data_IF_747579987484
#
_entry.id   IF_747579987484
#
_cell.length_a   1.000
_cell.length_b   1.000
_cell.length_c   1.000
_cell.angle_alpha   90.00
_cell.angle_beta   90.00
_cell.angle_gamma   90.00
#
_symmetry.space_group_name_H-M   'P 1'
#
loop_
_entity.id
_entity.type
_entity.pdbx_description
1 polymer ?
#
# COMPACT_ATOMS: atom_id res chain seq x y z
N UNK A 1 14.53 19.42 -4.44
CA UNK A 1 14.73 17.49 -3.73
C UNK A 1 14.72 16.59 -4.89
N UNK A 2 15.57 15.82 -4.93
CA UNK A 2 15.24 14.44 -6.11
C UNK A 2 14.03 13.94 -5.83
N UNK A 3 13.24 13.64 -7.25
CA UNK A 3 12.52 13.03 -6.99
C UNK A 3 12.38 11.78 -6.17
N UNK A 4 11.53 11.80 -5.68
CA UNK A 4 11.31 10.19 -4.53
C UNK A 4 10.89 8.85 -5.19
N UNK A 5 11.73 8.61 -6.53
CA UNK A 5 11.36 7.46 -7.43
C UNK A 5 11.88 6.13 -7.01
N UNK A 6 11.11 4.89 -7.34
CA UNK A 6 12.38 3.68 -7.74
C UNK A 6 11.48 3.05 -8.89
N UNK A 7 12.42 1.61 -8.99
CA UNK A 7 11.61 0.82 -9.86
C UNK A 7 12.08 -0.38 -9.56
N UNK A 8 11.65 -1.35 -9.05
CA UNK A 8 12.06 -3.00 -8.52
C UNK A 8 11.39 -3.54 -9.00
N UNK A 9 12.17 -4.47 -9.51
CA UNK A 9 11.84 -6.14 -10.55
C UNK A 9 11.88 -7.53 -9.08
N UNK A 10 11.05 -8.11 -9.26
CA UNK A 10 11.07 -9.08 -8.70
C UNK A 10 10.33 -10.37 -9.36
N UNK A 11 11.41 -11.28 -9.49
CA UNK A 11 10.88 -12.42 -10.22
C UNK A 11 10.99 -13.79 -9.37
N UNK A 12 9.65 -14.48 -9.76
CA UNK A 12 10.51 -16.20 -8.98
C UNK A 12 9.87 -17.08 -9.52
N UNK A 13 9.47 -18.29 -9.67
CA UNK A 13 8.86 -19.82 -10.48
C UNK A 13 7.35 -19.38 -10.69
N UNK A 14 6.74 -17.99 -9.73
CA UNK A 14 5.54 -18.06 -9.63
C UNK A 14 4.60 -16.66 -10.09
N UNK A 15 5.43 -16.01 -9.76
CA UNK A 15 5.50 -14.41 -10.31
C UNK A 15 6.46 -13.79 -11.01
N UNK A 16 6.04 -12.62 -11.65
CA UNK A 16 7.13 -11.83 -12.34
C UNK A 16 6.64 -10.45 -12.78
N UNK A 17 7.12 -9.90 -11.42
CA UNK A 17 6.71 -8.02 -11.40
C UNK A 17 7.61 -7.01 -11.25
N UNK A 18 7.36 -6.22 -11.77
CA UNK A 18 8.05 -4.50 -12.01
C UNK A 18 6.99 -3.59 -11.89
N UNK A 19 7.79 -3.02 -10.61
CA UNK A 19 6.99 -1.69 -9.80
C UNK A 19 7.46 -1.06 -9.94
N UNK A 20 7.13 0.70 -10.25
CA UNK A 20 7.63 1.95 -10.74
C UNK A 20 6.60 2.53 -9.93
N UNK A 21 7.46 3.28 -8.72
CA UNK A 21 6.76 4.24 -8.19
C UNK A 21 6.81 5.65 -7.89
N UNK A 22 6.78 6.65 -8.09
CA UNK A 22 6.94 7.88 -7.66
C UNK A 22 6.08 8.40 -6.25
N UNK A 23 6.71 8.78 -5.09
CA UNK A 23 5.77 9.61 -4.20
C UNK A 23 5.54 10.65 -4.10
N UNK A 24 6.31 11.63 -4.94
CA UNK A 24 5.85 13.12 -5.46
C UNK A 24 5.03 13.23 -7.02
N UNK A 25 4.18 12.20 -7.06
CA UNK A 25 3.44 11.72 -8.52
C UNK A 25 1.97 12.68 -8.14
N UNK A 26 1.54 12.38 -8.92
CA UNK A 26 0.02 13.38 -9.56
C UNK A 26 -1.31 12.37 -9.08
N UNK A 27 -0.94 10.93 -8.82
CA UNK A 27 -1.72 9.60 -8.92
C UNK A 27 -2.07 9.09 -10.10
N UNK A 28 -1.18 9.13 -11.13
CA UNK A 28 -0.93 8.82 -12.43
C UNK A 28 -1.05 7.02 -12.04
N UNK A 29 -2.16 6.19 -12.86
CA UNK A 29 -2.04 4.68 -12.74
C UNK A 29 -1.82 4.17 -14.13
N UNK A 30 -0.52 2.93 -14.24
CA UNK A 30 -0.62 2.15 -15.41
C UNK A 30 -0.46 0.62 -14.68
N UNK A 31 -1.53 0.07 -14.70
CA UNK A 31 -1.89 -1.29 -13.82
C UNK A 31 -1.97 -2.37 -14.99
N UNK A 32 -1.05 -3.26 -14.83
CA UNK A 32 -1.41 -4.49 -15.97
C UNK A 32 -1.10 -5.58 -15.20
N UNK A 33 -2.05 -6.53 -13.88
CA UNK A 33 -2.14 -7.37 -13.44
C UNK A 33 -2.92 -8.50 -14.00
N UNK A 34 -3.00 -9.68 -13.67
CA UNK A 34 -3.66 -10.68 -14.41
C UNK A 34 -4.99 -10.37 -13.31
N UNK A 35 -5.00 -9.77 -12.06
CA UNK A 35 -6.40 -9.82 -11.27
C UNK A 35 -7.04 -8.14 -11.00
N UNK A 36 -8.23 -8.55 -12.23
CA UNK A 36 -8.85 -7.33 -12.42
C UNK A 36 -9.38 -5.97 -11.10
N UNK A 37 -9.65 -6.94 -10.07
CA UNK A 37 -10.06 -6.25 -8.65
C UNK A 37 -8.84 -5.71 -8.26
N UNK A 38 -7.58 -6.13 -7.97
CA UNK A 38 -6.82 -5.89 -7.58
C UNK A 38 -6.05 -5.06 -8.14
N UNK A 39 -6.58 -4.31 -9.69
CA UNK A 39 -5.79 -3.22 -10.29
C UNK A 39 -6.96 -1.98 -9.96
N UNK A 40 -7.96 -2.13 -9.46
CA UNK A 40 -9.20 -1.27 -8.85
C UNK A 40 -8.22 -1.02 -7.58
N UNK A 41 -8.27 -1.86 -6.96
CA UNK A 41 -7.91 -1.62 -5.53
C UNK A 41 -6.00 -0.51 -5.64
N UNK A 42 -5.51 -0.99 -6.45
CA UNK A 42 -4.11 -0.53 -6.39
C UNK A 42 -4.44 1.13 -7.26
N UNK A 43 -5.14 1.79 -8.39
CA UNK A 43 -5.43 2.97 -8.09
C UNK A 43 -6.52 3.96 -7.33
N UNK A 44 -7.04 3.01 -6.36
CA UNK A 44 -7.53 3.82 -5.43
C UNK A 44 -5.79 3.93 -4.44
N UNK A 45 -5.27 3.22 -4.54
CA UNK A 45 -3.61 3.35 -3.83
C UNK A 45 -3.14 5.25 -4.37
N UNK A 46 -3.24 4.43 -5.93
CA UNK A 46 -2.55 6.04 -6.72
C UNK A 46 -3.17 7.57 -6.57
N UNK A 47 -4.35 6.90 -6.66
CA UNK A 47 -5.66 8.61 -6.64
C UNK A 47 -5.22 9.33 -5.94
N UNK A 48 -5.72 8.36 -4.40
CA UNK A 48 -5.70 9.06 -3.68
C UNK A 48 -4.47 9.26 -2.87
N UNK A 49 -3.57 8.96 -2.73
CA UNK A 49 -1.84 8.61 -2.14
C UNK A 49 -1.76 9.84 -2.57
N UNK A 50 -2.02 10.23 -4.19
CA UNK A 50 -1.10 11.44 -5.18
C UNK A 50 0.60 10.68 -5.44
N UNK A 51 0.46 9.24 -5.45
CA UNK A 51 1.45 8.57 -5.84
C UNK A 51 1.34 8.02 -7.37
N UNK A 52 2.31 8.02 -8.65
CA UNK A 52 2.17 7.31 -9.75
C UNK A 52 3.15 5.91 -9.67
N UNK A 53 1.84 5.00 -9.68
CA UNK A 53 2.32 4.06 -10.28
C UNK A 53 2.25 3.18 -11.46
N UNK A 54 3.69 2.65 -11.85
CA UNK A 54 3.41 1.51 -13.08
C UNK A 54 3.56 0.23 -12.44
N UNK A 55 2.85 -0.46 -12.74
CA UNK A 55 2.72 -1.92 -12.49
C UNK A 55 2.16 -3.07 -13.60
N UNK A 56 3.68 -3.52 -14.01
CA UNK A 56 3.47 -5.15 -14.62
C UNK A 56 3.34 -6.27 -13.94
N UNK A 57 2.77 -7.30 -14.20
CA UNK A 57 2.72 -8.26 -13.47
C UNK A 57 2.46 -9.58 -14.12
N UNK A 58 2.70 -10.58 -14.16
CA UNK A 58 2.29 -11.89 -13.98
C UNK A 58 2.53 -12.77 -13.30
N UNK A 59 1.67 -14.01 -13.36
CA UNK A 59 1.64 -14.79 -11.98
C UNK A 59 0.70 -16.41 -12.38
N UNK A 60 0.80 -16.98 -11.41
CA UNK A 60 0.49 -18.38 -11.65
C UNK A 60 -1.24 -18.82 -11.66
N UNK A 61 -1.75 -17.76 -11.69
CA UNK A 61 -3.48 -17.40 -11.61
C UNK A 61 -4.66 -18.76 -11.79
N UNK A 62 -3.65 -19.83 -12.45
CA UNK A 62 -4.34 -20.74 -12.66
C UNK A 62 -4.90 -21.41 -11.49
N UNK A 63 -3.68 -21.59 -10.57
CA UNK A 63 -3.72 -21.86 -9.09
C UNK A 63 -4.50 -21.33 -8.16
N UNK A 64 -4.45 -20.00 -8.10
CA UNK A 64 -5.61 -19.03 -7.39
C UNK A 64 -4.57 -17.55 -7.33
N UNK A 65 -5.18 -16.93 -6.91
CA UNK A 65 -4.80 -15.00 -7.13
C UNK A 65 -3.82 -14.85 -6.04
N UNK A 66 -3.26 -16.13 -4.75
CA UNK A 66 -2.40 -15.41 -3.57
C UNK A 66 -1.07 -14.61 -3.90
N UNK A 67 -0.48 -15.65 -4.93
CA UNK A 67 1.14 -15.68 -4.84
C UNK A 67 1.37 -14.32 -5.68
N UNK A 68 0.37 -13.63 -6.94
CA UNK A 68 0.34 -12.81 -7.17
C UNK A 68 0.49 -11.64 -6.38
N UNK A 69 -0.94 -11.60 -5.70
CA UNK A 69 -1.52 -10.72 -4.69
C UNK A 69 -0.44 -10.03 -3.72
N UNK A 70 0.11 -11.14 -3.16
CA UNK A 70 1.28 -11.07 -2.06
C UNK A 70 2.40 -10.70 -2.59
N UNK A 71 3.26 -10.72 -3.71
CA UNK A 71 4.22 -10.67 -4.52
C UNK A 71 3.67 -9.01 -4.84
N UNK A 72 2.98 -8.85 -5.48
CA UNK A 72 2.51 -7.06 -6.05
C UNK A 72 2.95 -6.58 -4.18
N UNK A 73 2.62 -7.05 -3.45
CA UNK A 73 2.59 -6.35 -2.15
C UNK A 73 4.07 -6.31 -1.81
N UNK A 74 4.31 -7.40 -1.89
CA UNK A 74 5.99 -7.24 -1.14
C UNK A 74 6.88 -6.53 -2.74
N UNK A 75 6.43 -6.28 -3.67
CA UNK A 75 7.36 -6.11 -4.63
C UNK A 75 6.97 -4.07 -4.65
N UNK A 76 5.73 -3.47 -4.37
CA UNK A 76 5.32 -2.19 -3.86
C UNK A 76 5.63 -1.83 -2.65
N UNK A 77 6.17 -2.86 -1.63
CA UNK A 77 6.59 -2.35 -0.12
C UNK A 77 8.07 -2.09 -0.38
N UNK A 78 8.93 -3.06 -1.45
CA UNK A 78 10.18 -2.50 -1.84
C UNK A 78 10.10 -1.45 -2.41
N UNK A 79 9.99 -0.59 -3.51
CA UNK A 79 9.69 0.07 -3.82
C UNK A 79 9.76 1.09 -3.31
N UNK A 80 8.52 1.34 -2.45
CA UNK A 80 8.27 2.14 -1.73
C UNK A 80 9.67 2.33 -0.32
N UNK A 81 9.79 1.70 0.05
CA UNK A 81 11.37 1.48 0.96
C UNK A 81 12.51 2.26 0.39
N UNK A 82 12.80 1.83 -1.09
CA UNK A 82 14.05 2.50 -1.48
C UNK A 82 13.43 4.16 -1.92
N UNK A 83 12.25 4.21 -2.55
CA UNK A 83 11.98 5.50 -2.49
C UNK A 83 11.78 6.86 -1.64
N UNK A 84 11.44 5.97 -0.36
CA UNK A 84 11.55 7.32 0.44
C UNK A 84 13.44 7.32 1.41
N UNK A 85 14.41 6.10 1.08
CA UNK A 85 15.46 6.63 1.42
C UNK A 85 15.68 6.15 2.70
N UNK A 86 16.34 7.62 3.24
CA UNK A 86 16.52 7.53 4.67
C UNK A 86 16.01 7.77 5.86
N UNK A 87 15.04 8.11 5.40
CA UNK A 87 13.90 9.03 5.79
C UNK A 87 13.98 10.04 6.98
N UNK A 88 15.28 10.88 6.74
CA UNK A 88 15.06 11.78 6.98
C UNK A 88 14.29 13.03 6.73
N UNK A 89 13.27 13.76 7.19
CA UNK A 89 12.86 14.76 7.10
C UNK A 89 11.05 14.51 6.59
N UNK A 90 11.11 13.12 6.79
CA UNK A 90 9.81 12.50 6.86
C UNK A 90 8.53 12.96 8.23
N UNK A 91 7.43 13.66 7.73
CA UNK A 91 6.55 13.48 8.32
C UNK A 91 5.92 12.21 9.23
N UNK A 92 6.25 10.91 8.75
CA UNK A 92 6.65 9.46 9.70
C UNK A 92 5.47 9.31 9.81
N UNK A 93 4.77 9.56 10.12
CA UNK A 93 3.20 9.11 10.49
C UNK A 93 2.69 9.68 9.66
N UNK A 94 1.41 8.43 8.98
CA UNK A 94 0.38 8.72 8.47
C UNK A 94 -1.01 8.04 9.42
N UNK A 95 -2.27 8.98 8.84
CA UNK A 95 -3.44 8.15 8.93
C UNK A 95 -4.46 8.60 8.31
N UNK A 96 -5.78 8.28 7.87
CA UNK A 96 -6.57 8.44 7.59
C UNK A 96 -8.15 7.93 7.70
N UNK A 97 -9.21 8.87 8.30
CA UNK A 97 -10.67 7.85 8.02
C UNK A 97 -11.04 7.76 6.66
N UNK A 98 -11.59 7.09 5.96
CA UNK A 98 -12.12 7.57 4.53
C UNK A 98 -13.53 6.33 5.03
N UNK A 99 -14.75 7.22 4.60
CA UNK A 99 -15.86 6.66 3.76
C UNK A 99 -16.46 6.38 2.49
N UNK A 100 -16.64 5.56 2.29
CA UNK A 100 -17.37 4.67 1.25
C UNK A 100 -19.26 4.99 1.41
N UNK A 101 -20.21 5.15 1.13
CA UNK A 101 -21.29 5.20 1.55
C UNK A 101 -21.14 5.16 3.14
N UNK A 102 -21.74 3.68 3.62
CA UNK A 102 -22.10 2.95 4.55
C UNK A 102 -20.77 2.78 5.35
N UNK A 103 -19.80 2.55 4.73
CA UNK A 103 -18.93 1.77 4.83
C UNK A 103 -17.71 2.70 5.19
N UNK A 104 -16.73 2.85 6.22
CA UNK A 104 -15.96 3.18 6.70
C UNK A 104 -14.94 2.64 7.56
N UNK A 105 -13.61 2.76 7.02
CA UNK A 105 -12.34 2.44 7.61
C UNK A 105 -11.36 3.41 8.12
N UNK A 106 -10.55 2.89 9.17
CA UNK A 106 -9.17 3.95 9.19
C UNK A 106 -8.07 3.20 9.26
N UNK A 107 -7.06 3.58 8.54
CA UNK A 107 -5.54 3.17 8.73
C UNK A 107 -4.59 4.26 9.49
N UNK A 108 -3.62 3.74 9.98
CA UNK A 108 -2.64 4.33 10.52
C UNK A 108 -1.08 3.43 10.22
N UNK A 109 -0.62 4.64 10.02
CA UNK A 109 0.95 4.01 9.21
C UNK A 109 2.21 4.84 10.06
N UNK A 110 3.17 4.28 10.07
CA UNK A 110 4.19 4.32 10.53
C UNK A 110 5.36 4.20 9.88
N UNK A 111 6.44 4.88 9.55
CA UNK A 111 7.92 4.40 8.96
C UNK A 111 8.43 4.09 9.85
N UNK A 112 8.20 3.44 10.81
CA UNK A 112 9.25 3.03 12.11
C UNK A 112 10.50 1.99 11.83
N UNK A 113 10.97 1.49 10.56
CA UNK A 113 11.99 0.35 10.38
C UNK A 113 11.69 -0.57 10.81
N UNK A 114 10.60 -1.02 11.35
CA UNK A 114 10.33 -2.14 12.55
C UNK A 114 8.81 -2.86 11.60
N UNK A 115 8.53 -3.87 11.07
CA UNK A 115 7.46 -4.72 10.30
C UNK A 115 6.41 -4.70 10.98
N UNK A 116 5.33 -4.59 11.04
CA UNK A 116 4.16 -4.83 12.04
C UNK A 116 2.53 -4.40 11.21
N UNK A 117 1.96 -5.62 10.61
CA UNK A 117 0.75 -5.65 10.53
C UNK A 117 -0.24 -5.90 11.74
N UNK A 118 -1.48 -4.85 12.20
CA UNK A 118 -2.37 -5.02 12.85
C UNK A 118 -3.56 -4.76 11.79
N UNK A 119 -4.63 -6.03 11.63
CA UNK A 119 -5.58 -5.77 10.84
C UNK A 119 -6.87 -6.09 10.92
N UNK A 120 -7.91 -5.84 11.40
CA UNK A 120 -9.28 -5.84 11.74
C UNK A 120 -10.39 -5.77 10.49
N UNK A 121 -10.87 -6.68 9.73
CA UNK A 121 -11.68 -6.22 8.91
C UNK A 121 -12.80 -7.52 8.54
N UNK A 122 -13.78 -7.12 9.45
CA UNK A 122 -14.97 -8.48 9.13
C UNK A 122 -15.74 -8.13 7.64
N UNK A 123 -15.42 -8.46 6.51
CA UNK A 123 -15.77 -8.54 5.61
C UNK A 123 -17.18 -9.25 5.53
N UNK A 124 -18.47 -8.45 5.06
CA UNK A 124 -19.32 -9.19 5.55
C UNK A 124 -19.67 -10.73 4.20
N UNK A 125 -18.79 -10.66 3.28
CA UNK A 125 -18.91 -11.77 2.35
C UNK A 125 -17.11 -11.93 2.25
N UNK A 126 -17.23 -12.91 1.68
CA UNK A 126 -15.63 -13.52 1.27
C UNK A 126 -15.12 -13.39 0.41
N UNK A 127 -15.94 -12.79 -0.61
CA UNK A 127 -15.54 -12.36 -2.06
C UNK A 127 -16.14 -11.20 -3.47
N UNK A 128 -15.62 -10.56 -3.64
CA UNK A 128 -15.84 -9.52 -4.63
C UNK A 128 -15.90 -9.69 -6.17
N UNK A 129 -16.96 -10.50 -7.14
CA UNK A 129 -16.13 -11.01 -7.81
C UNK A 129 -16.02 -12.37 -7.74
N UNK A 130 -14.79 -12.45 -8.12
CA UNK A 130 -13.83 -13.85 -8.61
C UNK A 130 -12.56 -13.26 -7.15
N UNK A 131 -12.74 -12.22 -6.56
CA UNK A 131 -11.55 -12.11 -6.01
C UNK A 131 -11.56 -12.37 -4.57
N UNK A 132 -10.83 -12.91 -3.68
CA UNK A 132 -10.48 -13.63 -2.08
C UNK A 132 -10.43 -12.01 -1.42
N UNK A 133 -11.47 -12.13 -0.69
CA UNK A 133 -11.20 -10.49 0.33
C UNK A 133 -9.77 -11.09 1.52
N UNK A 134 -9.65 -11.90 1.54
CA UNK A 134 -8.43 -12.32 2.78
C UNK A 134 -6.95 -12.30 1.75
N UNK A 135 -7.11 -11.75 0.46
CA UNK A 135 -5.73 -11.70 0.01
C UNK A 135 -5.57 -10.00 0.15
N UNK A 136 -6.56 -9.72 0.53
CA UNK A 136 -6.23 -7.62 0.97
C UNK A 136 -4.96 -8.01 2.32
N UNK A 137 -5.41 -9.25 3.37
CA UNK A 137 -4.59 -8.81 4.18
C UNK A 137 -3.03 -9.48 3.70
N UNK A 138 -3.00 -10.23 2.64
CA UNK A 138 -1.42 -10.72 2.25
C UNK A 138 -0.77 -9.84 1.10
N UNK A 139 -1.84 -9.24 0.52
CA UNK A 139 -1.09 -7.78 0.37
C UNK A 139 -0.71 -6.76 0.99
N UNK A 140 -1.01 -6.23 1.96
CA UNK A 140 -0.78 -5.58 3.27
C UNK A 140 0.59 -6.03 3.94
N UNK A 141 0.52 -7.32 4.23
CA UNK A 141 1.16 -8.18 4.69
C UNK A 141 3.07 -8.02 4.20
N UNK A 142 2.61 -8.58 2.42
CA UNK A 142 4.24 -8.58 1.75
C UNK A 142 4.28 -6.96 1.81
N UNK A 143 3.09 -6.11 1.53
CA UNK A 143 3.98 -4.70 1.14
C UNK A 143 4.41 -4.24 3.21
N UNK A 144 4.07 -4.56 4.04
CA UNK A 144 4.34 -3.98 5.82
C UNK A 144 5.89 -4.79 5.93
N UNK A 145 6.19 -5.72 5.23
CA UNK A 145 7.43 -6.92 5.73
C UNK A 145 8.73 -6.06 4.86
N UNK A 146 8.05 -5.38 3.94
CA UNK A 146 9.44 -4.74 2.94
C UNK A 146 9.30 -3.54 2.59
N UNK A 147 8.10 -2.62 3.16
CA UNK A 147 8.39 -1.33 2.93
C UNK A 147 9.16 -0.97 4.93
N UNK A 148 9.40 -1.63 5.62
CA UNK A 148 9.35 -1.76 7.10
C UNK A 148 8.47 -0.91 8.22
N UNK A 149 7.23 -0.92 7.67
CA UNK A 149 6.36 0.09 8.44
C UNK A 149 5.96 -1.03 9.30
N UNK A 150 4.84 -0.38 10.17
CA UNK A 150 4.01 -0.59 11.30
C UNK A 150 2.77 0.08 10.50
N UNK A 151 1.85 -0.87 10.50
CA UNK A 151 0.53 -0.55 9.54
C UNK A 151 -0.39 -0.90 10.60
N UNK A 152 -1.60 0.04 11.03
CA UNK A 152 -2.89 -0.56 11.42
C UNK A 152 -3.95 -0.14 10.47
N UNK A 153 -5.05 -1.43 10.35
CA UNK A 153 -6.00 -1.07 9.39
C UNK A 153 -7.57 -1.51 10.34
N UNK A 154 -8.06 -0.64 10.34
CA UNK A 154 -9.67 -0.61 10.61
C UNK A 154 -10.76 -0.87 9.67
N UNK A 155 -11.06 -1.82 9.59
CA UNK A 155 -13.01 -1.39 8.69
C UNK A 155 -13.90 -0.90 10.42
N UNK A 156 -14.13 0.23 10.25
CA UNK A 156 -15.42 0.10 11.42
C UNK A 156 -16.56 -0.03 11.08
N UNK A 157 -17.17 -0.13 10.17
CA UNK A 157 -18.34 -0.42 9.60
C UNK A 157 -18.11 -0.59 8.24
N UNK A 158 -19.59 -1.32 7.76
CA UNK A 158 -19.80 -1.70 6.47
C UNK A 158 -20.93 -2.84 6.42
N UNK A 159 -21.57 -2.81 5.40
CA UNK A 159 -22.74 -3.69 4.95
C UNK A 159 -22.40 -4.39 3.22
N UNK A 160 -21.60 -3.83 2.65
CA UNK A 160 -20.94 -4.06 1.08
C UNK A 160 -19.56 -4.15 1.26
N UNK A 161 -19.04 -5.75 0.99
CA UNK A 161 -17.80 -5.67 1.18
C UNK A 161 -17.21 -5.38 -0.27
N UNK A 162 -17.35 -4.54 -0.92
CA UNK A 162 -16.49 -3.73 -1.84
C UNK A 162 -16.17 -2.52 -1.42
N UNK A 163 -17.46 -1.84 -0.78
CA UNK A 163 -17.40 -0.50 0.06
C UNK A 163 -16.28 -0.56 0.91
N UNK A 164 -15.95 -2.44 1.95
CA UNK A 164 -15.59 -1.91 2.87
C UNK A 164 -13.69 -2.36 2.58
N UNK A 165 -13.49 -3.04 1.18
CA UNK A 165 -12.08 -3.04 1.14
C UNK A 165 -12.04 -1.91 0.47
N UNK A 166 -12.77 -1.32 -0.59
CA UNK A 166 -12.08 0.02 -1.27
C UNK A 166 -11.91 1.28 -0.24
N UNK A 167 -12.45 1.23 0.85
CA UNK A 167 -12.19 2.19 1.77
C UNK A 167 -10.78 2.23 2.64
N UNK A 168 -10.47 0.54 2.74
CA UNK A 168 -9.08 0.58 2.95
C UNK A 168 -8.30 0.90 2.40
N UNK A 169 -7.61 0.46 0.99
CA UNK A 169 -7.01 0.91 0.09
C UNK A 169 -7.04 2.38 0.17
N UNK A 170 -8.20 3.09 -0.43
CA UNK A 170 -8.03 4.43 -0.31
C UNK A 170 -7.82 4.78 1.40
N UNK A 171 -8.21 4.57 2.12
CA UNK A 171 -7.52 5.38 3.52
C UNK A 171 -5.78 4.84 3.16
N UNK A 172 -5.07 3.59 2.74
CA UNK A 172 -4.16 3.07 3.01
C UNK A 172 -3.58 4.41 2.03
N UNK A 173 -3.79 4.76 1.07
CA UNK A 173 -3.46 5.92 -0.15
C UNK A 173 -2.86 7.20 1.04
N UNK A 174 -3.68 7.39 1.11
CA UNK A 174 -3.69 8.84 1.73
C UNK A 174 -3.19 8.42 3.10
N UNK A 175 -3.21 7.52 4.01
CA UNK A 175 -1.86 7.52 5.25
C UNK A 175 -0.91 7.28 4.41
N UNK A 176 -0.33 6.86 2.83
CA UNK A 176 1.14 6.87 3.09
C UNK A 176 1.46 7.61 2.59
N UNK A 177 0.41 9.04 1.50
CA UNK A 177 0.91 10.17 1.16
C UNK A 177 1.05 10.88 2.11
N UNK A 178 0.33 11.07 4.00
CA UNK A 178 0.68 11.70 5.06
C UNK A 178 1.88 10.96 5.46
N UNK A 179 2.15 9.91 5.58
CA UNK A 179 3.55 9.55 6.60
C UNK A 179 4.32 9.97 5.00
N UNK A 180 4.46 10.02 4.35
CA UNK A 180 5.59 9.95 3.29
C UNK A 180 6.07 11.81 2.90
N UNK A 181 5.17 12.59 3.03
CA UNK A 181 5.07 13.97 2.85
C UNK A 181 6.25 14.53 3.45
N UNK A 182 7.37 15.32 3.36
CA UNK A 182 8.70 15.95 3.13
C UNK A 182 7.95 17.22 4.69
N UNK A 183 8.55 17.33 5.42
CA UNK A 183 8.47 18.78 6.47
C UNK A 183 9.19 18.99 6.61
N UNK A 184 9.42 20.12 6.01
CA UNK A 184 10.18 21.44 5.99
C UNK A 184 10.60 21.61 7.40
N UNK A 185 10.34 21.56 8.35
CA UNK A 185 10.41 21.81 10.12
C UNK A 185 11.18 21.20 10.40
N UNK A 186 11.49 19.59 9.81
CA UNK A 186 12.69 18.43 9.64
C UNK A 186 13.24 18.23 9.01
N UNK A 187 14.21 18.82 8.02
CA UNK A 187 14.75 18.93 6.80
C UNK A 187 15.96 18.65 7.08
N UNK A 188 16.29 17.37 7.20
CA UNK A 188 17.57 16.50 7.38
C UNK A 188 17.56 16.00 8.77
N UNK A 189 16.92 16.29 9.71
CA UNK A 189 16.50 15.87 11.12
C UNK A 189 15.80 14.13 10.61
N UNK A 190 16.53 13.42 11.71
CA UNK A 190 15.88 12.34 11.83
C UNK A 190 14.58 12.09 12.76
N UNK A 191 13.19 11.69 11.97
CA UNK A 191 12.16 11.87 13.06
C UNK A 191 12.28 11.03 14.02
N UNK A 192 13.19 10.58 14.62
CA UNK A 192 13.18 10.11 15.95
C UNK A 192 14.06 9.96 17.12
N UNK A 193 13.63 10.22 18.21
CA UNK A 193 14.16 10.49 19.40
C UNK A 193 15.61 9.51 19.79
N UNK A 194 15.56 8.13 18.72
CA UNK A 194 16.31 7.00 18.91
C UNK A 194 17.78 7.64 17.87
N UNK A 195 17.71 8.48 17.33
CA UNK A 195 18.67 9.21 16.36
C UNK A 195 18.76 7.99 14.65
N UNK A 196 17.56 7.26 14.88
CA UNK A 196 17.50 6.25 13.88
C UNK A 196 15.91 5.36 13.64
N UNK A 197 16.03 5.08 12.48
CA UNK A 197 14.91 4.40 12.19
C UNK A 197 14.75 3.02 11.48
#
# INVERSE_FOLDING_TARGET
MADRTATVTRNTLESQITISVNLDGTGQANLQTPVPFLNHMLDQIARHGLVDLDIQATGDTEIDDHHTVEDVGITLGMAVAEAIGDKKGLARYGHAYVPLDEALSRVVMDFSGRPGLIMKADFVRSHVGTFDLDLSREFFQGFVNHALVSLHIDNLRGANAHHQVETIFKAFGRALRMAATADERMAGLMPSTKGTL
#
